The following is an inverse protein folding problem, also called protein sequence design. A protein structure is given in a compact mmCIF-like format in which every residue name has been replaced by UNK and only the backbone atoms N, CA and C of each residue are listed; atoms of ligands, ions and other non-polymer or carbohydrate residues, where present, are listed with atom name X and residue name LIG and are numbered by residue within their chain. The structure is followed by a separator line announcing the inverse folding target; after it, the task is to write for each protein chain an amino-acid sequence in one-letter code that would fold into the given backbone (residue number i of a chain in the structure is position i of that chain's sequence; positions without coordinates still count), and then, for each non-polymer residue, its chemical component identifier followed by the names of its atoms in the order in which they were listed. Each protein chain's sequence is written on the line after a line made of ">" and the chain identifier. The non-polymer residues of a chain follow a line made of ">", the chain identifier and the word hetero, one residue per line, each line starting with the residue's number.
data_IF_198797251773
#
_entry.id   IF_198797251773
#
_cell.length_a   1.000
_cell.length_b   1.000
_cell.length_c   1.000
_cell.angle_alpha   90.00
_cell.angle_beta   90.00
_cell.angle_gamma   90.00
#
_symmetry.space_group_name_H-M   'P 1'
#
loop_
_entity.id
_entity.type
_entity.pdbx_description
1 polymer ?
#
# COMPACT_ATOMS: atom_id res chain seq x y z
N UNK A 1 69.51 41.16 23.26
CA UNK A 1 69.79 40.25 24.42
C UNK A 1 68.69 39.90 24.75
N UNK A 2 68.59 38.63 23.84
CA UNK A 2 66.81 37.72 23.79
C UNK A 2 67.11 37.12 24.92
N UNK A 3 66.04 37.10 26.29
CA UNK A 3 65.95 36.29 27.27
C UNK A 3 66.19 34.92 27.13
N UNK A 4 66.63 34.01 28.11
CA UNK A 4 66.97 32.82 28.38
C UNK A 4 65.33 32.07 28.32
N UNK A 5 64.19 33.04 28.58
CA UNK A 5 63.10 32.90 28.81
C UNK A 5 62.34 32.39 27.77
N UNK A 6 62.56 32.68 26.88
CA UNK A 6 62.08 32.64 25.12
C UNK A 6 62.14 31.38 24.97
N UNK A 7 63.61 30.84 25.23
CA UNK A 7 64.15 29.11 24.54
C UNK A 7 63.27 28.40 25.88
N UNK A 8 63.42 28.74 27.25
CA UNK A 8 62.47 27.68 27.53
C UNK A 8 61.04 27.52 27.55
N UNK A 9 59.99 28.64 26.58
CA UNK A 9 58.84 28.37 26.69
C UNK A 9 58.96 27.79 24.97
N UNK A 10 59.33 27.72 24.08
CA UNK A 10 59.80 27.24 23.29
C UNK A 10 59.97 25.71 23.12
N UNK A 11 60.67 25.14 23.79
CA UNK A 11 61.15 23.86 24.66
C UNK A 11 60.14 23.47 25.31
N UNK A 12 59.00 23.69 25.94
CA UNK A 12 58.04 23.51 26.68
C UNK A 12 56.61 23.12 25.60
N UNK A 13 56.53 24.03 24.85
CA UNK A 13 55.78 24.35 23.49
C UNK A 13 55.75 23.36 22.70
N UNK A 14 57.31 22.15 22.68
CA UNK A 14 57.50 21.54 21.63
C UNK A 14 57.46 20.00 22.69
N UNK A 15 57.18 19.75 23.66
CA UNK A 15 57.26 18.42 24.30
C UNK A 15 55.39 18.76 24.77
N UNK A 16 54.32 19.68 24.05
CA UNK A 16 52.94 19.12 24.28
C UNK A 16 52.29 18.36 23.31
N UNK A 17 53.15 18.50 22.41
CA UNK A 17 52.01 17.98 20.97
C UNK A 17 52.36 16.03 20.99
N UNK A 18 52.75 15.30 21.92
CA UNK A 18 52.55 13.79 21.62
C UNK A 18 51.76 12.92 22.17
N UNK A 19 49.94 13.38 21.48
CA UNK A 19 48.83 12.85 21.69
C UNK A 19 49.63 11.82 20.36
N UNK A 20 49.50 10.81 21.31
CA UNK A 20 49.25 9.03 20.58
C UNK A 20 48.26 9.43 19.85
N UNK A 21 47.93 8.68 19.07
CA UNK A 21 46.35 8.06 18.46
C UNK A 21 45.93 7.20 19.15
N UNK A 22 45.12 7.29 19.85
CA UNK A 22 43.98 6.59 20.65
C UNK A 22 43.86 5.37 19.81
N UNK A 23 43.58 4.53 19.54
CA UNK A 23 43.05 3.47 18.40
C UNK A 23 42.17 2.68 19.60
N UNK A 24 41.44 2.69 19.61
CA UNK A 24 40.66 1.97 20.25
C UNK A 24 39.75 0.46 19.60
N UNK A 25 40.71 -0.21 19.57
CA UNK A 25 40.35 -2.04 19.03
C UNK A 25 39.28 -2.01 19.46
N UNK A 26 38.09 -1.11 18.57
CA UNK A 26 36.51 -2.34 18.22
C UNK A 26 36.36 -3.56 18.28
N UNK A 27 36.71 -4.20 18.99
CA UNK A 27 35.90 -5.90 18.87
C UNK A 27 34.74 -5.97 18.38
N UNK A 28 34.17 -6.20 17.18
CA UNK A 28 32.88 -6.44 16.97
C UNK A 28 32.91 -7.86 16.54
N UNK A 29 32.01 -8.58 16.79
CA UNK A 29 31.35 -10.06 16.63
C UNK A 29 30.19 -10.30 15.82
N UNK A 30 30.57 -10.45 14.61
CA UNK A 30 29.27 -10.40 13.87
C UNK A 30 28.37 -12.32 14.23
N UNK A 31 27.30 -11.73 14.71
CA UNK A 31 26.03 -12.88 15.03
C UNK A 31 25.25 -13.06 13.74
N UNK A 32 25.36 -13.79 13.11
CA UNK A 32 24.59 -14.26 12.24
C UNK A 32 23.05 -14.83 12.73
N UNK A 33 22.27 -13.87 12.71
CA UNK A 33 20.80 -14.29 12.56
C UNK A 33 19.99 -15.14 11.83
N UNK A 34 20.33 -16.77 11.85
CA UNK A 34 19.88 -17.29 10.95
C UNK A 34 18.78 -18.29 11.52
N UNK A 35 18.14 -19.50 11.11
CA UNK A 35 17.22 -19.83 10.93
C UNK A 35 17.36 -21.16 12.52
N UNK A 36 18.92 -21.31 12.39
CA UNK A 36 19.73 -22.48 13.75
C UNK A 36 18.97 -21.70 15.30
N UNK A 37 18.93 -20.17 15.04
CA UNK A 37 18.76 -19.26 16.28
C UNK A 37 17.62 -19.43 16.99
N UNK A 38 17.86 -20.23 18.55
CA UNK A 38 16.76 -21.27 18.67
C UNK A 38 16.11 -20.68 20.56
N UNK A 39 17.35 -19.87 20.53
CA UNK A 39 17.34 -18.86 22.16
C UNK A 39 16.12 -18.26 22.08
N UNK A 40 14.66 -18.35 22.58
CA UNK A 40 14.04 -17.30 22.95
C UNK A 40 14.58 -16.93 24.81
N UNK A 41 14.07 -15.38 24.81
CA UNK A 41 14.29 -15.13 25.96
C UNK A 41 12.85 -15.51 26.77
N UNK A 42 12.84 -16.05 27.37
CA UNK A 42 11.68 -16.50 28.54
C UNK A 42 11.47 -15.36 29.21
N UNK A 43 12.44 -14.55 29.50
CA UNK A 43 11.94 -12.79 30.55
C UNK A 43 11.41 -12.31 29.40
N UNK A 44 11.79 -12.19 27.90
CA UNK A 44 10.68 -11.62 26.89
C UNK A 44 9.31 -12.36 26.46
N UNK A 45 9.77 -13.31 26.52
CA UNK A 45 8.39 -14.23 26.32
C UNK A 45 6.95 -13.77 27.18
N UNK A 46 7.73 -13.68 28.82
CA UNK A 46 6.68 -13.26 29.99
C UNK A 46 6.08 -11.80 29.92
N UNK A 47 6.94 -11.17 29.07
CA UNK A 47 6.55 -9.63 29.17
C UNK A 47 5.47 -9.77 27.66
N UNK A 48 5.93 -10.37 26.28
CA UNK A 48 5.36 -10.48 25.49
C UNK A 48 3.80 -10.83 25.71
N UNK A 49 3.89 -11.97 26.13
CA UNK A 49 2.52 -13.22 26.25
C UNK A 49 1.35 -12.29 26.81
N UNK A 50 0.92 -11.27 27.51
CA UNK A 50 -0.30 -10.98 27.96
C UNK A 50 -0.70 -9.96 26.61
N UNK A 51 0.10 -9.56 25.88
CA UNK A 51 -0.53 -8.42 25.22
C UNK A 51 -0.41 -8.83 24.06
N UNK A 52 0.23 -10.00 23.74
CA UNK A 52 -0.01 -11.28 22.22
C UNK A 52 -1.08 -11.71 22.68
N UNK A 53 -1.92 -12.24 23.48
CA UNK A 53 -2.67 -12.99 23.83
C UNK A 53 -3.92 -11.95 23.68
N UNK A 54 -4.07 -11.32 23.86
CA UNK A 54 -5.04 -9.86 23.93
C UNK A 54 -5.28 -9.50 22.14
N UNK A 55 -3.93 -9.52 21.45
CA UNK A 55 -3.85 -8.89 20.06
C UNK A 55 -4.72 -10.18 19.11
N UNK A 56 -4.07 -11.52 19.55
CA UNK A 56 -4.21 -12.33 18.97
C UNK A 56 -5.95 -13.47 19.01
N UNK A 57 -5.87 -12.84 20.33
CA UNK A 57 -7.70 -13.32 20.41
C UNK A 57 -9.01 -12.16 19.67
N UNK A 58 -8.22 -11.03 19.04
CA UNK A 58 -8.87 -10.01 17.76
C UNK A 58 -8.43 -10.68 16.51
N UNK A 59 -7.15 -10.93 16.26
CA UNK A 59 -6.82 -11.20 14.78
C UNK A 59 -7.10 -11.95 14.43
N UNK A 60 -7.61 -13.25 15.58
CA UNK A 60 -8.16 -14.80 14.87
C UNK A 60 -9.84 -14.63 14.56
N UNK A 61 -10.37 -13.78 14.76
CA UNK A 61 -11.83 -13.66 14.66
C UNK A 61 -11.90 -13.37 12.95
N UNK A 62 -12.99 -14.63 12.62
CA UNK A 62 -13.20 -15.22 11.22
C UNK A 62 -14.24 -13.74 10.83
N UNK A 63 -13.42 -13.50 9.58
CA UNK A 63 -14.97 -12.25 9.44
C UNK A 63 -15.51 -12.59 7.83
N UNK A 64 -15.02 -13.66 7.23
CA UNK A 64 -15.21 -14.30 5.96
C UNK A 64 -15.12 -15.78 5.02
N UNK A 65 -14.86 -16.11 4.12
CA UNK A 65 -14.11 -17.24 3.57
C UNK A 65 -14.20 -16.47 2.28
N UNK A 66 -13.14 -17.02 1.91
CA UNK A 66 -12.61 -17.21 0.08
C UNK A 66 -12.60 -18.11 -0.54
N UNK A 67 -12.84 -18.51 -1.76
CA UNK A 67 -13.27 -19.63 -2.50
C UNK A 67 -12.02 -20.24 -2.48
N UNK A 68 -10.93 -19.23 -3.15
CA UNK A 68 -9.51 -19.68 -3.63
C UNK A 68 -8.78 -19.06 -3.34
N UNK A 69 -7.20 -18.92 -3.07
CA UNK A 69 -6.28 -18.58 -2.86
C UNK A 69 -6.03 -17.07 -4.27
N UNK A 70 -6.19 -15.87 -3.68
CA UNK A 70 -5.66 -14.78 -4.50
C UNK A 70 -4.65 -14.16 -4.31
N UNK A 71 -4.15 -14.31 -5.06
CA UNK A 71 -2.67 -13.46 -5.48
C UNK A 71 -2.46 -12.05 -6.10
N UNK A 72 -1.63 -11.16 -6.03
CA UNK A 72 -1.43 -9.83 -6.71
C UNK A 72 -0.37 -10.22 -7.96
N UNK A 73 -0.98 -9.70 -9.16
CA UNK A 73 -0.06 -9.83 -10.32
C UNK A 73 -0.16 -8.36 -11.20
N UNK A 74 0.58 -8.64 -11.97
CA UNK A 74 0.63 -7.59 -12.93
C UNK A 74 0.15 -7.86 -14.40
N UNK A 75 0.10 -7.29 -15.83
CA UNK A 75 -0.95 -5.47 -15.14
C UNK A 75 -2.20 -5.43 -14.31
N UNK A 76 -2.45 -7.09 -14.19
CA UNK A 76 -4.56 -7.21 -13.54
C UNK A 76 -3.88 -8.24 -12.58
N UNK A 77 -4.62 -8.27 -11.57
CA UNK A 77 -4.51 -9.78 -10.85
C UNK A 77 -5.62 -9.67 -9.63
N UNK A 78 -6.46 -10.92 -9.73
CA UNK A 78 -7.44 -10.95 -8.86
C UNK A 78 -7.79 -10.71 -7.61
N UNK A 79 -6.73 -10.69 -6.85
CA UNK A 79 -6.76 -9.98 -5.53
C UNK A 79 -7.00 -8.26 -5.31
N UNK A 80 -6.38 -7.88 -6.49
CA UNK A 80 -6.53 -6.24 -7.14
C UNK A 80 -8.03 -6.34 -7.66
N UNK A 81 -8.42 -6.62 -8.41
CA UNK A 81 -10.15 -6.94 -8.60
C UNK A 81 -10.72 -6.94 -7.37
N UNK A 82 -10.59 -8.03 -7.21
CA UNK A 82 -11.92 -7.96 -5.81
C UNK A 82 -11.49 -6.95 -4.32
N UNK A 83 -10.11 -6.90 -4.19
CA UNK A 83 -10.38 -5.92 -2.82
C UNK A 83 -10.94 -4.56 -3.84
N UNK A 84 -10.94 -4.21 -4.44
CA UNK A 84 -11.69 -2.48 -5.21
C UNK A 84 -12.54 -2.89 -5.61
N UNK A 85 -13.71 -3.94 -5.68
CA UNK A 85 -14.36 -4.02 -5.68
C UNK A 85 -15.53 -4.45 -4.67
N UNK A 86 -14.97 -4.78 -3.40
CA UNK A 86 -15.47 -4.62 -1.93
C UNK A 86 -15.55 -3.17 -1.89
N UNK A 87 -14.26 -2.44 -2.10
CA UNK A 87 -14.85 -1.27 -2.08
C UNK A 87 -15.36 -0.29 -2.78
N UNK A 88 -15.93 -0.39 -3.79
CA UNK A 88 -16.73 -0.04 -4.20
C UNK A 88 -17.98 -0.60 -3.98
N UNK A 89 -18.34 -1.20 -3.72
CA UNK A 89 -19.77 -1.79 -2.35
C UNK A 89 -19.93 -0.90 -1.62
N UNK A 90 -18.60 -1.31 -0.54
CA UNK A 90 -18.82 -0.39 0.62
C UNK A 90 -18.90 1.11 0.32
N UNK A 91 -18.04 1.54 -0.53
CA UNK A 91 -18.24 3.16 -1.14
C UNK A 91 -19.60 3.45 -1.50
N UNK A 92 -20.43 2.41 -2.19
CA UNK A 92 -21.55 2.75 -2.74
C UNK A 92 -22.92 2.94 -1.46
N UNK A 93 -22.91 2.12 -0.66
CA UNK A 93 -23.56 2.12 0.40
C UNK A 93 -23.25 2.54 1.53
N UNK A 94 -22.07 3.52 1.65
CA UNK A 94 -22.05 3.95 3.11
C UNK A 94 -21.20 5.50 2.43
N UNK A 95 -20.81 5.56 1.70
CA UNK A 95 -20.62 6.75 1.28
C UNK A 95 -21.23 7.85 0.61
N UNK A 96 -21.78 8.94 1.06
CA UNK A 96 -23.24 9.77 0.03
C UNK A 96 -22.35 10.48 -0.96
N UNK A 97 -21.82 9.41 -2.19
CA UNK A 97 -20.87 9.76 -3.38
C UNK A 97 -21.37 8.80 -4.31
N UNK A 98 -21.53 9.19 -5.55
CA UNK A 98 -21.92 8.13 -6.94
C UNK A 98 -20.33 7.98 -7.01
N UNK A 99 -20.21 6.87 -6.65
CA UNK A 99 -18.67 6.46 -7.31
C UNK A 99 -18.70 5.79 -8.57
N UNK A 100 -17.95 5.79 -9.31
CA UNK A 100 -17.59 5.32 -10.67
C UNK A 100 -16.36 4.89 -10.62
N UNK A 101 -15.56 4.74 -10.30
CA UNK A 101 -14.20 4.17 -10.02
C UNK A 101 -13.83 3.80 -8.76
N UNK A 102 -12.55 2.70 -8.67
CA UNK A 102 -11.76 2.77 -7.39
C UNK A 102 -10.59 2.13 -8.20
N UNK A 103 -9.52 2.95 -7.36
CA UNK A 103 -7.94 2.98 -7.59
C UNK A 103 -7.20 2.58 -6.57
N UNK A 104 -6.32 1.65 -6.34
CA UNK A 104 -5.83 1.43 -5.58
C UNK A 104 -4.46 1.07 -6.07
N UNK A 105 -3.06 1.60 -5.20
CA UNK A 105 -1.95 1.09 -5.98
C UNK A 105 -1.32 -0.40 -5.08
N UNK A 106 -0.63 -0.97 -6.43
CA UNK A 106 0.37 -2.83 -6.49
C UNK A 106 0.53 -2.46 -4.84
N UNK A 107 1.45 -1.27 -4.61
CA UNK A 107 2.18 -1.60 -3.70
C UNK A 107 1.75 -1.72 -2.00
N UNK A 108 0.23 -1.39 -2.37
CA UNK A 108 -0.64 -1.25 -1.26
C UNK A 108 -1.51 -2.58 -0.73
N UNK A 109 -1.34 -3.41 -1.31
CA UNK A 109 -1.53 -4.97 -1.14
C UNK A 109 -0.30 -5.48 -1.05
N UNK A 110 -0.08 -6.15 0.44
CA UNK A 110 1.33 -6.55 1.47
C UNK A 110 0.96 -8.17 1.01
N UNK A 111 -0.02 -9.21 0.95
CA UNK A 111 -0.07 -10.18 1.27
C UNK A 111 -1.48 -10.94 0.20
N UNK A 112 -0.78 -12.08 -0.13
CA UNK A 112 -2.09 -12.60 -0.38
C UNK A 112 -3.51 -13.16 0.35
N UNK A 113 -4.51 -13.56 0.02
CA UNK A 113 -5.70 -13.77 0.60
C UNK A 113 -5.69 -14.91 0.10
N UNK A 114 -5.28 -16.12 1.00
CA UNK A 114 -5.60 -17.29 1.06
C UNK A 114 -7.02 -18.02 0.96
N UNK A 115 -7.33 -19.38 0.33
CA UNK A 115 -8.56 -20.35 0.46
C UNK A 115 -8.96 -20.57 1.60
N UNK A 116 -10.22 -20.11 2.06
CA UNK A 116 -10.66 -20.30 3.45
C UNK A 116 -11.34 -19.37 4.04
N UNK A 117 -11.03 -19.75 5.38
CA UNK A 117 -11.40 -18.78 6.32
C UNK A 117 -10.88 -17.39 6.79
N UNK A 118 -11.54 -16.09 6.17
CA UNK A 118 -10.87 -15.02 6.53
C UNK A 118 -10.61 -14.40 7.61
N UNK A 119 -9.34 -13.86 8.69
CA UNK A 119 -9.76 -13.85 9.32
C UNK A 119 -9.17 -12.12 9.38
N UNK A 120 -9.11 -11.57 10.86
CA UNK A 120 -8.77 -9.84 11.01
C UNK A 120 -7.57 -9.97 10.79
N UNK A 121 -6.86 -10.93 11.25
CA UNK A 121 -5.39 -10.59 11.11
C UNK A 121 -4.69 -10.80 9.85
N UNK A 122 -5.56 -11.61 8.67
CA UNK A 122 -4.84 -11.85 7.36
C UNK A 122 -5.60 -10.22 6.49
N UNK A 123 -6.88 -9.40 6.29
CA UNK A 123 -7.04 -8.22 6.30
C UNK A 123 -5.93 -7.15 6.42
N UNK A 124 -5.51 -6.91 8.16
CA UNK A 124 -3.85 -6.19 8.00
C UNK A 124 -2.67 -6.44 7.63
N UNK A 125 -2.73 -8.04 7.67
CA UNK A 125 -1.12 -8.61 6.43
C UNK A 125 -1.29 -7.71 5.12
N UNK A 126 -2.69 -8.18 5.00
CA UNK A 126 -2.79 -7.59 2.84
C UNK A 126 -2.91 -6.03 2.93
N UNK A 127 -3.22 -5.12 4.03
CA UNK A 127 -3.64 -3.98 4.01
C UNK A 127 -2.81 -3.25 5.41
N UNK A 128 -1.66 -3.37 5.41
CA UNK A 128 -0.94 -2.59 6.94
C UNK A 128 -1.15 -1.17 7.27
N UNK A 129 -1.38 -0.33 6.17
CA UNK A 129 -1.23 0.90 6.54
C UNK A 129 -2.59 1.56 6.91
N UNK A 130 -2.54 2.91 7.67
CA UNK A 130 -4.11 3.14 8.03
C UNK A 130 -4.39 4.29 7.07
N UNK A 131 -4.46 3.17 5.92
CA UNK A 131 -4.82 4.13 4.92
C UNK A 131 -6.57 4.33 5.13
N UNK A 132 -7.45 5.71 4.85
CA UNK A 132 -8.34 6.15 4.99
C UNK A 132 -9.17 6.30 3.37
N UNK A 133 -10.52 6.05 3.14
CA UNK A 133 -10.95 6.05 1.61
C UNK A 133 -11.13 7.56 1.54
N UNK A 134 -10.74 8.04 0.69
CA UNK A 134 -11.29 9.42 -0.18
C UNK A 134 -11.72 8.66 -1.39
N UNK A 135 -12.63 10.23 -1.84
CA UNK A 135 -13.18 10.35 -3.46
C UNK A 135 -12.77 11.70 -3.82
N UNK A 136 -12.09 11.35 -4.87
CA UNK A 136 -11.69 12.61 -5.89
C UNK A 136 -12.81 12.50 -7.34
N UNK A 137 -12.99 13.89 -7.54
CA UNK A 137 -13.62 14.08 -8.56
C UNK A 137 -12.40 14.33 -10.22
N UNK A 138 -12.71 13.91 -10.77
CA UNK A 138 -11.70 13.90 -11.85
C UNK A 138 -12.63 14.59 -13.18
N UNK A 139 -12.06 15.44 -14.13
CA UNK A 139 -12.83 15.38 -15.47
C UNK A 139 -12.10 14.44 -16.50
N UNK A 140 -13.05 14.18 -17.51
CA UNK A 140 -12.79 13.51 -18.45
C UNK A 140 -11.03 12.86 -18.93
N UNK A 141 -10.59 14.40 -19.31
CA UNK A 141 -9.40 14.79 -19.25
C UNK A 141 -8.54 13.99 -18.86
N UNK A 142 -8.43 14.78 -17.24
CA UNK A 142 -7.54 13.86 -15.87
C UNK A 142 -7.97 12.48 -15.97
N UNK A 143 -9.27 12.03 -16.48
CA UNK A 143 -9.21 10.22 -15.95
C UNK A 143 -7.83 9.97 -17.28
N UNK A 144 -8.27 10.49 -18.42
CA UNK A 144 -7.43 10.06 -19.65
C UNK A 144 -5.75 9.85 -18.87
N UNK A 145 -5.24 11.22 -18.34
CA UNK A 145 -4.03 11.16 -17.55
C UNK A 145 -3.85 10.06 -16.40
N UNK A 146 -4.91 9.56 -16.16
CA UNK A 146 -5.34 8.54 -14.48
C UNK A 146 -4.96 7.10 -15.58
N UNK A 147 -5.47 7.18 -16.15
CA UNK A 147 -5.27 5.73 -17.36
C UNK A 147 -4.10 5.46 -17.54
N UNK A 148 -3.58 6.93 -18.37
CA UNK A 148 -1.52 6.81 -18.85
C UNK A 148 -1.26 5.99 -17.51
N UNK A 149 -0.91 7.16 -16.27
CA UNK A 149 -0.42 6.48 -15.09
C UNK A 149 -0.25 5.17 -14.56
N UNK A 150 -1.92 4.53 -14.74
CA UNK A 150 -1.50 3.38 -14.43
C UNK A 150 -1.06 2.85 -15.23
N UNK A 151 -0.91 2.45 -16.59
CA UNK A 151 -0.05 1.89 -17.72
C UNK A 151 1.41 1.81 -17.65
N UNK A 152 1.84 3.57 -17.00
CA UNK A 152 3.44 3.33 -17.06
C UNK A 152 3.62 2.89 -15.67
N UNK A 153 2.96 2.35 -14.51
CA UNK A 153 3.10 1.45 -13.77
C UNK A 153 2.94 0.27 -13.82
N UNK A 154 2.87 -0.62 -15.41
CA UNK A 154 2.75 -1.83 -15.97
C UNK A 154 1.23 -2.21 -14.92
N UNK A 155 0.43 -1.81 -14.71
CA UNK A 155 -1.11 -1.88 -14.36
C UNK A 155 -1.04 -1.47 -12.43
N UNK A 156 -2.01 -0.94 -12.06
CA UNK A 156 -2.82 -1.00 -10.71
C UNK A 156 -3.88 -2.21 -10.23
N UNK A 157 -4.58 -1.99 -9.25
CA UNK A 157 -5.31 -2.49 -9.02
C UNK A 157 -6.88 -1.68 -9.25
N UNK A 158 -8.00 -1.46 -9.94
CA UNK A 158 -8.63 -0.72 -10.50
C UNK A 158 -10.15 -1.36 -10.38
N UNK A 159 -11.08 -1.07 -10.27
CA UNK A 159 -12.42 -1.37 -9.97
C UNK A 159 -13.66 -0.36 -10.42
N UNK A 160 -14.78 -0.79 -10.83
CA UNK A 160 -15.81 0.05 -11.29
C UNK A 160 -17.12 -0.52 -10.99
N UNK A 161 -18.48 -0.02 -10.95
CA UNK A 161 -19.60 -0.50 -10.79
C UNK A 161 -20.16 -0.90 -12.27
N UNK A 162 -19.29 -0.77 -12.90
CA UNK A 162 -19.78 -0.94 -14.37
C UNK A 162 -18.33 -1.92 -15.17
N UNK A 163 -18.36 -2.80 -16.00
CA UNK A 163 -17.15 -3.38 -16.23
C UNK A 163 -16.57 -2.05 -17.35
N UNK A 164 -14.72 -1.87 -16.27
CA UNK A 164 -14.13 -1.24 -17.37
C UNK A 164 -12.84 -1.75 -17.43
N UNK A 165 -12.24 -1.22 -18.58
CA UNK A 165 -11.05 -1.07 -18.93
C UNK A 165 -10.18 -0.26 -19.40
N UNK A 166 -8.94 -0.35 -18.85
CA UNK A 166 -8.20 0.49 -19.21
C UNK A 166 -7.16 0.04 -20.77
N UNK A 167 -6.84 0.91 -21.68
CA UNK A 167 -6.11 0.02 -22.97
C UNK A 167 -5.01 0.92 -23.49
N UNK A 168 -4.21 0.68 -23.70
CA UNK A 168 -2.83 1.68 -24.65
C UNK A 168 -3.07 1.69 -26.29
N UNK A 169 -3.55 2.70 -26.52
CA UNK A 169 -3.59 2.67 -27.75
C UNK A 169 -2.13 3.54 -28.64
N UNK A 170 -2.42 3.15 -29.72
CA UNK A 170 -1.25 4.74 -30.24
C UNK A 170 -1.68 5.76 -30.21
N UNK A 171 -2.75 6.18 -30.02
CA UNK A 171 -3.27 7.51 -29.89
C UNK A 171 -2.89 7.98 -27.92
N UNK A 172 -2.76 6.70 -27.51
CA UNK A 172 -2.85 7.14 -25.84
C UNK A 172 -3.51 6.21 -25.61
N UNK A 173 -3.45 6.62 -24.00
CA UNK A 173 -4.15 5.54 -22.77
C UNK A 173 -5.60 5.77 -22.41
N UNK A 174 -6.79 5.09 -22.74
CA UNK A 174 -7.68 5.20 -22.31
C UNK A 174 -8.76 4.60 -21.24
N UNK A 175 -9.23 5.05 -20.65
CA UNK A 175 -10.46 3.98 -19.86
C UNK A 175 -11.74 3.67 -20.95
N UNK A 176 -12.05 2.93 -20.85
CA UNK A 176 -13.94 2.26 -21.90
C UNK A 176 -14.72 1.70 -20.73
N UNK A 177 -15.62 1.99 -20.39
CA UNK A 177 -16.58 1.76 -19.77
C UNK A 177 -17.90 0.80 -21.10
N UNK A 178 -18.33 -0.13 -20.18
CA UNK A 178 -18.71 -1.09 -21.37
C UNK A 178 -20.10 -0.60 -21.73
N UNK A 179 -21.15 0.97 -21.71
CA UNK A 179 -22.02 1.15 -22.01
C UNK A 179 -21.78 2.25 -22.05
N UNK A 180 -21.05 3.16 -21.63
CA UNK A 180 -21.15 4.67 -22.17
C UNK A 180 -19.81 5.58 -22.89
N UNK A 181 -19.54 5.77 -24.05
CA UNK A 181 -18.43 6.22 -24.54
C UNK A 181 -17.89 7.53 -22.98
N UNK A 182 -16.94 7.40 -22.77
CA UNK A 182 -15.98 8.50 -22.09
C UNK A 182 -16.59 9.85 -21.63
N UNK A 183 -17.34 9.96 -23.12
CA UNK A 183 -17.93 11.56 -23.17
C UNK A 183 -19.43 12.34 -23.01
N UNK A 184 -20.08 10.68 -22.08
CA UNK A 184 -21.24 10.99 -21.36
C UNK A 184 -21.43 11.58 -20.17
N UNK A 185 -20.15 11.41 -19.49
CA UNK A 185 -20.32 12.50 -17.99
C UNK A 185 -18.62 13.50 -18.46
N UNK A 186 -19.20 14.57 -17.63
CA UNK A 186 -18.19 15.34 -17.55
C UNK A 186 -16.82 15.30 -16.50
N UNK A 187 -17.57 14.62 -15.59
CA UNK A 187 -16.51 14.38 -14.46
C UNK A 187 -16.80 13.06 -13.73
N UNK A 188 -15.81 12.64 -13.52
CA UNK A 188 -15.81 11.43 -12.39
C UNK A 188 -15.11 11.24 -10.91
N UNK A 189 -16.50 10.54 -10.13
CA UNK A 189 -15.78 10.41 -8.16
C UNK A 189 -14.72 8.85 -8.76
N UNK A 190 -13.50 9.01 -7.99
CA UNK A 190 -12.37 7.98 -8.07
C UNK A 190 -12.44 7.94 -6.44
N UNK A 191 -12.64 6.54 -6.07
CA UNK A 191 -12.55 6.34 -4.88
C UNK A 191 -11.14 6.11 -4.80
N UNK A 192 -10.42 6.08 -3.59
CA UNK A 192 -9.04 6.25 -3.51
C UNK A 192 -8.15 5.82 -1.74
N UNK A 193 -7.52 5.66 -1.65
CA UNK A 193 -6.67 5.81 -0.49
C UNK A 193 -6.47 7.53 -0.28
N UNK A 194 -6.38 7.85 0.83
CA UNK A 194 -5.51 9.48 1.22
C UNK A 194 -4.20 8.87 0.64
N UNK A 195 -3.49 8.47 0.90
CA UNK A 195 -1.56 8.16 0.43
C UNK A 195 -1.54 8.38 -0.65
N UNK A 196 -2.91 7.80 -1.93
CA UNK A 196 -2.82 8.07 -3.13
C UNK A 196 -3.37 9.82 -3.56
N UNK A 197 -4.29 10.24 -2.52
CA UNK A 197 -5.12 11.62 -2.85
C UNK A 197 -4.24 12.46 -2.56
N UNK A 198 -2.89 12.33 -1.74
CA UNK A 198 -1.57 13.08 -1.32
C UNK A 198 -0.76 12.93 -2.11
N UNK A 199 -0.52 12.23 -3.32
CA UNK A 199 0.25 11.99 -4.51
C UNK A 199 1.21 11.08 -3.71
N UNK A 200 0.82 10.05 -3.09
CA UNK A 200 1.51 8.95 -2.91
C UNK A 200 1.93 8.31 -4.55
N UNK A 201 3.27 7.18 -4.64
CA UNK A 201 3.19 6.54 -6.08
C UNK A 201 3.55 7.75 -7.34
N UNK A 202 3.75 9.15 -7.16
CA UNK A 202 3.37 9.69 -8.21
C UNK A 202 2.18 10.24 -8.78
N UNK A 203 0.81 9.55 -7.80
CA UNK A 203 -0.44 10.29 -7.87
C UNK A 203 -0.71 11.69 -8.16
N UNK A 204 0.47 12.28 -8.61
CA UNK A 204 -0.05 14.20 -8.98
C UNK A 204 -0.94 14.50 -9.04
N UNK A 205 -1.97 13.94 -10.47
CA UNK A 205 -2.96 14.38 -10.84
C UNK A 205 -4.33 14.42 -9.33
N UNK A 206 -3.89 13.58 -8.75
CA UNK A 206 -5.26 13.28 -7.70
C UNK A 206 -4.55 15.15 -6.32
N UNK A 207 -3.57 15.41 -6.65
CA UNK A 207 -3.07 16.74 -5.63
C UNK A 207 -4.11 17.99 -6.41
N UNK A 208 -4.61 18.74 -5.10
CA UNK A 208 -5.11 19.86 -5.53
C UNK A 208 -6.10 19.73 -6.14
N UNK A 209 -6.97 18.24 -6.35
CA UNK A 209 -8.51 18.55 -6.61
C UNK A 209 -9.78 18.34 -5.62
N UNK A 210 -10.93 18.33 -5.89
CA UNK A 210 -11.70 18.32 -5.07
C UNK A 210 -11.82 17.39 -4.22
N UNK A 211 -11.80 17.11 -2.92
CA UNK A 211 -11.76 15.20 -2.64
C UNK A 211 -12.68 15.60 -1.13
N UNK A 212 -13.72 14.63 -1.00
CA UNK A 212 -14.20 14.07 -0.04
C UNK A 212 -13.30 13.08 1.21
N UNK A 213 -13.11 13.39 2.23
CA UNK A 213 -12.48 12.46 2.92
C UNK A 213 -13.55 11.82 3.66
N UNK A 214 -13.89 10.55 3.79
CA UNK A 214 -14.55 9.79 4.54
C UNK A 214 -14.19 9.45 5.58
N UNK A 215 -12.75 9.55 6.59
CA UNK A 215 -12.51 9.00 7.26
C UNK A 215 -12.51 7.56 8.04
N UNK A 216 -12.65 6.81 6.87
CA UNK A 216 -13.19 5.54 7.02
C UNK A 216 -11.38 4.69 6.82
N UNK A 217 -11.26 4.42 7.84
CA UNK A 217 -10.23 3.12 6.81
C UNK A 217 -10.63 1.93 5.71
N UNK A 218 -9.88 1.39 5.23
CA UNK A 218 -9.84 0.94 4.19
C UNK A 218 -9.76 -0.46 4.86
N UNK A 219 -9.15 -0.94 5.83
CA UNK A 219 -9.45 -2.12 6.53
C UNK A 219 -10.86 -2.51 7.19
N UNK A 220 -11.21 -1.68 7.70
CA UNK A 220 -12.76 -1.27 8.25
C UNK A 220 -13.72 -1.49 7.17
N UNK A 221 -13.99 -0.82 5.79
CA UNK A 221 -14.41 -1.24 4.91
C UNK A 221 -14.44 -2.57 4.37
N UNK A 222 -13.11 -3.20 4.01
CA UNK A 222 -13.09 -4.82 3.59
C UNK A 222 -13.70 -5.42 4.88
N UNK A 223 -13.35 -5.50 6.19
CA UNK A 223 -13.77 -6.40 7.30
C UNK A 223 -15.40 -6.28 7.23
N UNK A 224 -15.87 -5.42 7.04
CA UNK A 224 -17.26 -5.19 6.70
C UNK A 224 -18.00 -6.02 5.26
N UNK A 225 -17.54 -5.95 4.32
CA UNK A 225 -17.64 -6.09 3.16
C UNK A 225 -17.51 -7.83 3.29
N UNK A 226 -16.11 -8.15 4.07
CA UNK A 226 -15.87 -10.00 4.01
C UNK A 226 -16.66 -10.07 4.34
N UNK A 227 -17.32 -9.60 6.09
CA UNK A 227 -18.64 -10.15 6.35
C UNK A 227 -19.59 -10.68 6.38
N UNK A 228 -20.34 -10.10 5.04
CA UNK A 228 -21.15 -10.58 3.83
C UNK A 228 -20.85 -12.04 3.33
N UNK A 229 -19.66 -12.15 3.26
CA UNK A 229 -19.49 -14.07 3.03
C UNK A 229 -19.56 -14.84 3.82
N UNK A 230 -19.84 -16.45 3.45
CA UNK A 230 -19.88 -17.47 4.18
C UNK A 230 -19.54 -18.59 3.96
N UNK A 231 -19.45 -19.48 4.57
CA UNK A 231 -18.83 -20.84 3.78
C UNK A 231 -19.40 -21.21 2.71
N UNK A 232 -20.88 -21.17 2.56
CA UNK A 232 -21.46 -21.68 1.52
C UNK A 232 -21.47 -20.55 0.08
N UNK A 233 -21.07 -19.23 0.65
CA UNK A 233 -21.41 -18.19 -0.14
C UNK A 233 -19.71 -17.47 0.03
N UNK A 234 -18.61 -18.02 -0.16
CA UNK A 234 -17.40 -17.54 0.04
C UNK A 234 -17.27 -16.42 -1.19
N UNK A 235 -16.23 -15.23 -0.87
CA UNK A 235 -15.58 -14.56 -1.63
C UNK A 235 -15.10 -15.16 -2.52
N UNK A 236 -15.06 -14.46 -4.30
CA UNK A 236 -14.73 -14.73 -5.48
C UNK A 236 -13.60 -13.88 -6.11
N UNK A 237 -13.38 -13.57 -6.73
CA UNK A 237 -12.81 -12.66 -7.32
C UNK A 237 -11.87 -13.37 -8.63
N UNK A 238 -11.81 -12.91 -10.35
CA UNK A 238 -11.42 -12.78 -11.30
C UNK A 238 -10.48 -11.85 -12.39
N UNK A 239 -9.77 -12.48 -12.57
CA UNK A 239 -9.01 -11.49 -13.65
C UNK A 239 -9.74 -11.63 -14.72
N UNK A 240 -10.74 -10.21 -15.12
CA UNK A 240 -11.39 -10.13 -16.57
C UNK A 240 -11.06 -9.08 -17.44
N UNK A 241 -9.86 -8.70 -17.72
CA UNK A 241 -9.39 -8.31 -18.77
C UNK A 241 -9.18 -6.65 -18.54
N UNK A 242 -9.65 -5.79 -17.01
CA UNK A 242 -9.31 -4.63 -16.41
C UNK A 242 -8.66 -3.92 -17.03
N UNK A 243 -7.29 -4.72 -17.22
CA UNK A 243 -6.40 -4.07 -18.07
C UNK A 243 -5.51 -4.51 -19.09
N UNK A 244 -5.67 -3.76 -20.25
CA UNK A 244 -5.07 -4.40 -21.27
C UNK A 244 -3.58 -4.01 -21.90
N UNK A 245 -3.23 -4.28 -21.81
CA UNK A 245 -1.31 -4.30 -22.43
C UNK A 245 -1.48 -4.66 -23.18
N UNK A 246 -1.12 -4.21 -24.92
CA UNK A 246 -0.35 -4.31 -25.85
C UNK A 246 0.38 -3.88 -25.98
N UNK A 247 1.90 -4.69 -26.06
CA UNK A 247 3.27 -4.23 -26.55
C UNK A 247 3.39 -3.19 -28.20
N UNK A 248 2.76 -3.85 -28.78
CA UNK A 248 2.69 -3.55 -30.12
C UNK A 248 1.94 -1.88 -30.60
N UNK A 249 1.07 -1.27 -29.19
CA UNK A 249 0.72 -0.50 -29.23
C UNK A 249 1.61 0.57 -28.90
N UNK A 250 2.80 1.16 -28.49
CA UNK A 250 3.98 1.93 -28.05
C UNK A 250 4.58 2.53 -29.06
#
# INVERSE_FOLDING_TARGET
>A
MFSKHFYICLILAALGCNRLPYTAKVGGQLNTLDSSWKESSKRIDNLIQPYKAQIDSQMNIVVGYSAEELIKSRPESALGNGITDLLISYGTSHINNDIDLCVLNYGGLRAPLPKGPIVVGRIYEIMPFDNTLVVITLSTEELKSLARHILTKSGEPIGAKRHVKIMNYKSGAIFQFEEDSLNAKKSYNILTSNYLADGGDGYTIFQSKPRFNSNILIRTALIAEFSKTTQKEPFKAVIDGRIVWDPNNE
#
